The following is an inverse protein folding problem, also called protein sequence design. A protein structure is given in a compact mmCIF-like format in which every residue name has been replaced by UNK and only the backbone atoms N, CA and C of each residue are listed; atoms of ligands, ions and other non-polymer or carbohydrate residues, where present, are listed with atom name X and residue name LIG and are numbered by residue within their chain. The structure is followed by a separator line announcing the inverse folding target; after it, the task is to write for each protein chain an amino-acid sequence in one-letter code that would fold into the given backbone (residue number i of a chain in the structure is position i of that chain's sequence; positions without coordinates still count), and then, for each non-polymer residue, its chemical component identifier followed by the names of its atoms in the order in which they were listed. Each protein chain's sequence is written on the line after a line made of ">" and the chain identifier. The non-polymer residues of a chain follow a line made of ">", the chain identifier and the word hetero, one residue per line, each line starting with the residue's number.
data_IF_314236062186
#
_entry.id   IF_314236062186
#
_cell.length_a   1.000
_cell.length_b   1.000
_cell.length_c   1.000
_cell.angle_alpha   90.00
_cell.angle_beta   90.00
_cell.angle_gamma   90.00
#
_symmetry.space_group_name_H-M   'P 1'
#
loop_
_entity.id
_entity.type
_entity.pdbx_description
1 polymer ?
#
# COMPACT_ATOMS: atom_id res chain seq x y z
N UNK A 1 -13.28 12.30 16.99
CA UNK A 1 -12.52 11.42 17.68
C UNK A 1 -11.94 10.45 15.43
N UNK A 2 -11.11 10.10 16.11
CA UNK A 2 -10.48 9.85 14.49
C UNK A 2 -10.60 7.85 14.66
N UNK A 3 -11.49 7.23 14.09
CA UNK A 3 -11.24 5.92 14.22
C UNK A 3 -10.89 5.16 13.08
N UNK A 4 -9.72 4.06 13.07
CA UNK A 4 -9.14 3.62 12.16
C UNK A 4 -9.35 1.77 12.11
N UNK A 5 -9.50 1.43 11.65
CA UNK A 5 -10.18 0.05 11.11
C UNK A 5 -8.63 -0.29 9.67
N UNK A 6 -7.87 -1.02 11.10
CA UNK A 6 -6.84 -1.85 9.98
C UNK A 6 -7.00 -2.95 9.75
N UNK A 7 -7.63 -3.67 8.55
CA UNK A 7 -7.05 -4.37 8.11
C UNK A 7 -5.99 -5.29 6.84
N UNK A 8 -6.13 -5.86 6.33
CA UNK A 8 -4.98 -6.99 5.18
C UNK A 8 -4.87 -8.30 5.09
N UNK A 9 -4.00 -8.62 4.78
CA UNK A 9 -3.32 -10.32 4.19
C UNK A 9 -2.52 -10.74 5.43
N UNK A 10 -2.79 -11.80 6.03
CA UNK A 10 -2.21 -12.50 7.21
C UNK A 10 -0.73 -12.71 6.70
N UNK A 11 -0.05 -11.55 7.73
CA UNK A 11 1.75 -11.65 7.61
C UNK A 11 1.77 -10.38 6.06
N UNK A 12 0.94 -9.65 5.68
CA UNK A 12 0.94 -8.81 4.98
C UNK A 12 1.66 -7.74 6.25
N UNK A 13 1.42 -7.64 7.51
CA UNK A 13 2.08 -6.72 8.35
C UNK A 13 0.95 -5.70 9.09
N UNK A 14 0.16 -6.05 9.90
CA UNK A 14 -0.92 -5.39 10.33
C UNK A 14 -0.26 -5.31 12.08
N UNK A 15 0.39 -6.09 12.55
CA UNK A 15 0.53 -6.21 13.95
C UNK A 15 1.77 -4.83 13.75
N UNK A 16 3.11 -5.08 13.01
CA UNK A 16 3.75 -3.54 12.79
C UNK A 16 2.95 -2.56 12.58
N UNK A 17 2.02 -2.23 11.50
CA UNK A 17 1.63 -1.42 11.71
C UNK A 17 0.90 -0.77 12.66
N UNK A 18 0.09 -1.83 13.66
CA UNK A 18 -0.42 -1.64 14.91
C UNK A 18 0.72 -1.06 15.83
N UNK A 19 1.84 -1.43 15.83
CA UNK A 19 2.80 -0.80 16.55
C UNK A 19 2.99 0.12 16.57
N UNK A 20 3.68 0.85 15.05
CA UNK A 20 3.71 2.19 15.20
C UNK A 20 2.42 3.06 14.99
N UNK A 21 1.14 2.72 14.97
CA UNK A 21 0.43 3.40 15.47
C UNK A 21 0.07 3.83 16.89
N UNK A 22 0.20 3.00 17.73
CA UNK A 22 0.57 3.29 19.27
C UNK A 22 1.36 4.06 19.42
N UNK A 23 2.56 4.25 19.06
CA UNK A 23 3.80 4.99 19.02
C UNK A 23 3.03 6.53 18.55
N UNK A 24 1.95 6.64 18.21
CA UNK A 24 1.27 8.10 17.36
C UNK A 24 0.02 8.20 17.76
N UNK A 25 0.05 7.56 19.31
CA UNK A 25 -1.32 8.01 20.20
C UNK A 25 -2.74 7.11 19.65
N UNK A 26 -2.40 6.37 19.09
CA UNK A 26 -3.70 5.65 18.90
C UNK A 26 -3.97 4.02 19.51
N UNK A 27 -5.02 4.34 20.35
CA UNK A 27 -5.42 3.07 21.17
C UNK A 27 -5.76 2.04 20.24
N UNK A 28 -4.60 1.43 20.44
CA UNK A 28 -5.04 -0.21 19.55
C UNK A 28 -5.11 -1.38 20.02
N UNK A 29 -6.10 -2.03 19.00
CA UNK A 29 -7.32 -3.07 19.59
C UNK A 29 -6.78 -4.01 18.30
N UNK A 30 -6.02 -5.35 18.83
CA UNK A 30 -5.35 -6.12 17.99
C UNK A 30 -6.60 -7.60 17.87
N UNK A 31 -6.69 -7.86 16.85
CA UNK A 31 -7.66 -8.97 16.58
C UNK A 31 -9.22 -8.97 16.83
N UNK A 32 -9.84 -7.69 16.71
CA UNK A 32 -11.05 -7.53 16.98
C UNK A 32 -12.21 -8.10 16.31
N UNK A 33 -12.88 -8.60 16.98
CA UNK A 33 -14.37 -9.30 16.52
C UNK A 33 -15.12 -8.73 15.97
N UNK A 34 -15.48 -8.32 14.30
CA UNK A 34 -16.33 -7.84 13.65
C UNK A 34 -17.33 -7.34 14.05
N UNK A 35 -18.48 -8.14 15.02
CA UNK A 35 -19.43 -8.10 15.52
C UNK A 35 -18.90 -7.55 17.20
N UNK A 36 -18.06 -7.17 17.47
CA UNK A 36 -18.05 -6.05 18.52
C UNK A 36 -17.48 -4.89 17.87
N UNK A 37 -17.92 -4.12 17.05
CA UNK A 37 -16.49 -3.21 16.27
C UNK A 37 -17.78 -1.78 17.04
N UNK A 38 -19.30 -2.12 16.46
CA UNK A 38 -20.25 -1.00 17.01
C UNK A 38 -19.71 -1.21 18.36
N UNK A 39 -20.30 -2.06 19.19
CA UNK A 39 -20.37 -1.61 20.35
C UNK A 39 -19.01 -1.36 21.15
N UNK A 40 -18.10 -1.38 20.40
CA UNK A 40 -16.94 -0.91 20.93
C UNK A 40 -16.82 1.11 20.66
N UNK A 41 -17.33 1.18 19.10
CA UNK A 41 -17.63 2.38 19.19
C UNK A 41 -18.42 3.20 20.14
N UNK A 42 -19.56 2.38 20.55
CA UNK A 42 -20.36 3.39 21.32
C UNK A 42 -19.53 3.55 22.40
N UNK A 43 -18.60 2.88 22.76
CA UNK A 43 -18.19 2.75 24.54
C UNK A 43 -17.25 3.82 24.20
N UNK A 44 -16.54 4.11 22.97
CA UNK A 44 -15.23 5.09 22.66
C UNK A 44 -16.08 6.35 22.98
N UNK A 45 -17.42 6.59 21.97
CA UNK A 45 -18.16 7.94 22.17
C UNK A 45 -18.67 8.47 23.86
N UNK A 46 -19.27 7.12 24.27
CA UNK A 46 -19.52 7.35 25.42
C UNK A 46 -18.70 8.12 26.98
N UNK A 47 -17.47 7.95 26.40
CA UNK A 47 -15.84 7.91 27.25
C UNK A 47 -15.48 9.41 27.10
N UNK A 48 -16.11 10.35 26.01
CA UNK A 48 -16.07 11.88 26.31
C UNK A 48 -14.72 12.36 26.02
N UNK A 49 -14.25 11.85 25.05
CA UNK A 49 -12.68 12.52 24.36
C UNK A 49 -11.60 11.71 25.22
N UNK A 50 -11.98 10.60 25.96
CA UNK A 50 -10.56 9.73 26.61
C UNK A 50 -9.70 8.99 25.33
N UNK A 51 -10.75 8.59 24.75
CA UNK A 51 -10.06 8.26 23.27
C UNK A 51 -10.47 8.86 22.20
N UNK A 52 -9.43 9.68 21.63
CA UNK A 52 -9.64 10.64 20.40
C UNK A 52 -9.09 9.95 19.11
N UNK A 53 -7.85 8.91 19.18
CA UNK A 53 -7.39 7.96 17.73
C UNK A 53 -7.60 6.79 18.25
N UNK A 54 -8.11 6.33 17.08
CA UNK A 54 -8.57 4.25 18.18
C UNK A 54 -8.28 3.79 16.81
N UNK A 55 -7.33 2.92 16.87
CA UNK A 55 -7.30 1.47 15.70
C UNK A 55 -7.51 0.50 15.84
N UNK A 56 -8.48 -0.32 15.46
CA UNK A 56 -8.82 -1.65 15.41
C UNK A 56 -8.31 -2.33 14.02
N UNK A 57 -7.66 -3.25 14.60
CA UNK A 57 -7.04 -4.20 13.88
C UNK A 57 -8.03 -5.42 13.92
N UNK A 58 -8.42 -5.71 12.51
CA UNK A 58 -9.58 -6.98 12.26
C UNK A 58 -8.79 -8.10 11.93
N UNK A 59 -9.30 -9.29 11.56
CA UNK A 59 -8.45 -10.22 11.46
C UNK A 59 -10.57 -11.18 10.95
N UNK A 60 -10.05 -10.93 9.50
CA UNK A 60 -11.38 -11.54 8.58
C UNK A 60 -11.00 -12.78 7.69
N UNK A 61 -11.32 -13.70 8.49
CA UNK A 61 -11.07 -15.64 7.81
C UNK A 61 -12.32 -15.93 7.04
N UNK A 62 -13.82 -15.46 7.10
CA UNK A 62 -14.72 -16.10 6.63
C UNK A 62 -15.23 -14.98 5.82
N UNK A 63 -16.28 -15.90 4.67
CA UNK A 63 -16.95 -15.10 3.89
C UNK A 63 -18.75 -14.23 4.89
N UNK A 64 -18.68 -14.95 6.07
CA UNK A 64 -19.24 -14.65 7.04
C UNK A 64 -19.29 -13.58 7.78
N UNK A 65 -17.23 -13.37 8.22
CA UNK A 65 -16.90 -11.94 8.90
C UNK A 65 -16.80 -11.03 7.88
N UNK A 66 -16.71 -10.95 6.78
CA UNK A 66 -16.79 -9.91 5.52
C UNK A 66 -18.05 -9.23 5.60
N UNK A 67 -19.93 -9.73 5.47
CA UNK A 67 -20.77 -9.26 5.49
C UNK A 67 -20.75 -8.45 6.64
N UNK A 68 -20.18 -8.62 7.96
CA UNK A 68 -20.43 -8.63 9.20
C UNK A 68 -19.50 -7.33 9.60
N UNK A 69 -18.35 -7.15 8.79
CA UNK A 69 -17.45 -5.99 8.57
C UNK A 69 -18.36 -4.73 7.83
N UNK A 70 -18.84 -4.82 6.75
CA UNK A 70 -19.78 -3.94 6.36
C UNK A 70 -20.66 -3.68 7.51
N UNK A 71 -22.00 -4.36 7.05
CA UNK A 71 -22.69 -3.84 7.88
C UNK A 71 -22.42 -3.20 9.27
N UNK A 72 -21.09 -3.30 10.18
CA UNK A 72 -20.88 -2.78 11.50
C UNK A 72 -20.19 -1.40 10.67
N UNK A 73 -19.33 -1.08 9.55
CA UNK A 73 -19.02 -0.10 8.57
C UNK A 73 -20.28 0.89 8.67
N UNK A 74 -21.25 0.09 8.30
CA UNK A 74 -22.10 1.32 7.40
C UNK A 74 -23.05 1.91 9.05
N UNK A 75 -23.34 1.06 10.33
CA UNK A 75 -23.65 0.93 11.42
C UNK A 75 -22.43 2.29 12.18
N UNK A 76 -21.45 2.47 11.95
CA UNK A 76 -20.76 3.20 12.60
C UNK A 76 -21.27 4.78 11.92
N UNK A 77 -21.11 4.31 10.35
CA UNK A 77 -21.54 5.54 9.88
C UNK A 77 -22.64 6.29 10.03
N UNK A 78 -23.49 5.19 10.50
CA UNK A 78 -24.78 5.72 10.95
C UNK A 78 -25.15 6.34 12.22
N UNK A 79 -24.16 6.34 13.17
CA UNK A 79 -23.76 6.98 14.47
C UNK A 79 -23.26 7.82 14.41
N UNK A 80 -22.66 8.35 13.00
CA UNK A 80 -22.22 9.49 12.68
C UNK A 80 -20.54 9.64 13.12
N UNK A 81 -20.02 8.44 13.15
CA UNK A 81 -18.27 7.64 13.53
C UNK A 81 -17.36 8.05 12.17
N UNK A 82 -16.56 9.02 11.92
CA UNK A 82 -15.88 9.09 10.74
C UNK A 82 -14.38 8.17 10.67
N UNK A 83 -14.88 7.39 10.52
CA UNK A 83 -13.69 6.16 10.18
C UNK A 83 -13.08 6.26 8.89
N UNK A 84 -12.17 5.53 8.92
CA UNK A 84 -10.80 5.42 7.82
C UNK A 84 -10.32 3.85 7.57
N UNK A 85 -10.30 3.06 6.79
CA UNK A 85 -9.64 1.83 6.45
C UNK A 85 -8.71 2.15 5.63
N UNK A 86 -7.12 1.60 6.85
CA UNK A 86 -6.06 1.16 6.48
C UNK A 86 -6.18 -0.49 6.12
N UNK A 87 -5.61 -0.77 4.86
CA UNK A 87 -5.49 -1.94 4.35
C UNK A 87 -3.82 -1.84 4.07
N UNK A 88 -3.27 -3.21 4.61
CA UNK A 88 -2.23 -3.53 5.14
C UNK A 88 -1.65 -4.89 4.22
N UNK A 89 -0.99 -4.45 2.89
CA UNK A 89 -0.35 -6.08 2.33
C UNK A 89 1.00 -6.23 1.91
N UNK A 90 1.05 -7.33 0.76
CA UNK A 90 2.31 -7.91 0.72
C UNK A 90 2.14 -8.48 -0.56
N UNK A 91 3.30 -8.61 -1.34
CA UNK A 91 3.16 -9.62 -2.48
C UNK A 91 3.45 -11.32 -2.18
N UNK A 92 2.54 -12.23 -2.75
CA UNK A 92 2.37 -13.64 -2.44
C UNK A 92 3.75 -14.18 -1.92
N UNK A 93 4.95 -13.72 -2.62
CA UNK A 93 6.45 -14.26 -2.63
C UNK A 93 7.29 -13.83 -1.26
N UNK A 94 6.60 -12.41 -0.88
CA UNK A 94 7.10 -11.34 0.59
C UNK A 94 6.14 -12.27 1.81
N UNK A 95 4.88 -12.81 1.63
CA UNK A 95 4.02 -13.47 2.59
C UNK A 95 4.70 -15.01 2.76
N UNK A 96 4.65 -15.94 1.62
CA UNK A 96 5.22 -17.31 1.55
C UNK A 96 6.59 -16.99 2.32
N UNK A 97 7.57 -16.04 2.14
CA UNK A 97 8.84 -16.14 2.98
C UNK A 97 8.71 -16.19 4.12
N UNK A 98 7.95 -14.74 4.77
CA UNK A 98 7.61 -14.20 6.53
C UNK A 98 6.92 -15.67 7.16
N UNK A 99 6.15 -16.64 6.10
CA UNK A 99 5.68 -17.32 6.91
C UNK A 99 6.75 -18.69 7.07
N UNK A 100 7.23 -18.73 6.38
CA UNK A 100 8.91 -20.08 5.83
C UNK A 100 9.55 -19.82 7.38
N UNK A 101 9.63 -18.31 7.57
CA UNK A 101 10.36 -17.92 8.50
C UNK A 101 10.10 -17.95 9.85
N UNK A 102 8.37 -17.49 9.77
CA UNK A 102 8.05 -18.26 11.41
C UNK A 102 7.74 -19.28 11.48
N UNK A 103 7.53 -20.41 10.80
CA UNK A 103 7.34 -21.73 11.22
C UNK A 103 5.41 -21.17 11.50
N UNK A 104 5.05 -20.72 11.40
CA UNK A 104 3.39 -20.61 11.52
C UNK A 104 2.81 -20.95 10.95
N UNK A 105 1.29 -21.68 10.67
CA UNK A 105 1.01 -21.81 9.94
C UNK A 105 -0.38 -20.69 9.32
N UNK A 106 -0.48 -20.83 8.07
CA UNK A 106 -1.36 -19.92 7.85
C UNK A 106 -3.19 -20.21 7.75
N UNK A 107 -3.79 -19.03 8.15
CA UNK A 107 -5.00 -19.08 8.94
C UNK A 107 -5.91 -19.92 7.94
N UNK A 108 -6.14 -19.51 6.83
CA UNK A 108 -6.28 -20.72 5.98
C UNK A 108 -5.88 -21.65 5.11
N UNK A 109 -4.56 -22.25 5.79
CA UNK A 109 -3.68 -23.31 5.35
C UNK A 109 -4.57 -24.39 6.59
N UNK A 110 -4.94 -24.34 7.22
CA UNK A 110 -5.45 -25.16 8.71
C UNK A 110 -6.46 -25.55 8.35
N UNK A 111 -7.84 -24.73 8.03
CA UNK A 111 -8.89 -25.01 7.33
C UNK A 111 -9.18 -25.94 5.92
N UNK A 112 -8.59 -25.27 4.92
CA UNK A 112 -8.49 -26.29 3.57
C UNK A 112 -7.55 -27.00 3.16
N UNK A 113 -6.84 -27.48 4.04
CA UNK A 113 -5.55 -28.47 3.66
C UNK A 113 -4.91 -27.91 2.36
N UNK A 114 -4.69 -26.57 1.78
CA UNK A 114 -4.40 -26.42 0.90
C UNK A 114 -3.23 -25.86 0.69
N UNK A 115 -2.25 -25.73 -0.52
CA UNK A 115 -0.45 -25.08 -0.35
C UNK A 115 -0.40 -23.29 0.37
N UNK A 116 1.18 -22.99 0.62
CA UNK A 116 0.86 -21.79 1.05
C UNK A 116 0.63 -20.51 0.25
N UNK A 117 0.84 -20.76 -0.68
CA UNK A 117 0.83 -19.76 -2.41
C UNK A 117 -1.02 -19.84 -2.50
N UNK A 118 -1.50 -21.05 -2.24
CA UNK A 118 -2.74 -20.87 -2.65
C UNK A 118 -3.74 -20.27 -1.75
N UNK A 119 -3.23 -20.43 0.20
CA UNK A 119 -3.76 -20.32 1.15
C UNK A 119 -3.87 -18.49 0.68
N UNK A 120 -2.53 -18.08 0.67
CA UNK A 120 -2.53 -16.54 0.28
C UNK A 120 -3.60 -15.44 -0.73
N UNK A 121 -3.46 -16.58 -1.82
CA UNK A 121 -4.25 -16.36 -3.10
C UNK A 121 -5.45 -16.19 -2.46
N UNK A 122 -6.44 -16.77 -2.37
CA UNK A 122 -7.34 -17.36 -1.53
C UNK A 122 -7.61 -15.86 -0.54
N UNK A 123 -7.06 -15.96 0.24
CA UNK A 123 -7.32 -14.24 1.29
C UNK A 123 -7.43 -13.36 0.26
N UNK A 124 -6.36 -13.03 -0.91
CA UNK A 124 -5.82 -11.82 -1.33
C UNK A 124 -7.67 -11.96 -2.48
N UNK A 125 -7.97 -12.41 -2.80
CA UNK A 125 -9.67 -12.75 -3.65
C UNK A 125 -10.51 -12.49 -2.60
N UNK A 126 -10.72 -12.87 -1.53
CA UNK A 126 -11.70 -12.56 0.20
C UNK A 126 -11.60 -11.16 0.22
N UNK A 127 -10.38 -10.69 0.65
CA UNK A 127 -9.99 -9.53 1.08
C UNK A 127 -9.95 -8.51 0.35
N UNK A 128 -9.93 -9.01 -1.15
CA UNK A 128 -10.46 -7.57 -2.65
C UNK A 128 -11.48 -6.67 -1.92
N UNK A 129 -12.82 -6.83 -1.84
CA UNK A 129 -13.67 -5.80 -1.49
C UNK A 129 -13.13 -4.62 -0.14
N UNK A 130 -12.53 -5.48 0.46
CA UNK A 130 -12.51 -4.41 1.74
C UNK A 130 -10.92 -3.71 0.95
N UNK A 131 -10.20 -3.85 0.39
CA UNK A 131 -9.10 -3.23 -0.40
C UNK A 131 -9.68 -1.90 -1.01
N UNK A 132 -11.06 -2.37 -1.77
CA UNK A 132 -11.33 -1.71 -3.04
C UNK A 132 -12.09 -0.38 -1.96
N UNK A 133 -12.14 -0.56 -0.61
CA UNK A 133 -12.78 0.04 0.15
C UNK A 133 -12.14 1.57 1.17
N UNK A 134 -11.00 0.28 0.78
CA UNK A 134 -9.53 1.37 1.90
C UNK A 134 -9.26 2.51 1.54
N UNK A 135 -9.70 3.97 2.52
CA UNK A 135 -8.73 4.69 1.85
C UNK A 135 -7.39 5.12 2.13
N UNK A 136 -6.63 4.11 3.20
CA UNK A 136 -5.36 3.66 2.86
C UNK A 136 -4.42 2.68 2.92
N UNK A 137 -3.64 2.50 1.75
CA UNK A 137 -3.26 0.88 1.17
C UNK A 137 -1.95 1.03 1.23
N UNK A 138 -1.28 0.21 2.07
CA UNK A 138 0.34 -0.44 2.73
C UNK A 138 0.59 -1.18 2.05
N UNK A 139 1.41 -1.47 0.70
CA UNK A 139 2.28 -2.61 0.34
C UNK A 139 3.94 -2.82 0.98
N UNK A 140 3.95 -3.74 2.15
CA UNK A 140 4.97 -4.10 2.56
C UNK A 140 6.49 -4.89 2.22
N UNK A 141 5.85 -5.16 0.80
CA UNK A 141 6.98 -5.74 0.35
C UNK A 141 7.96 -5.46 -0.13
N UNK A 142 9.54 -5.71 0.54
CA UNK A 142 10.42 -5.46 1.04
C UNK A 142 10.66 -4.00 1.65
N UNK A 143 9.82 -3.51 2.58
CA UNK A 143 10.08 -2.28 3.50
C UNK A 143 10.79 -2.72 4.49
N UNK A 144 11.73 -1.74 5.27
CA UNK A 144 12.31 -2.26 6.54
C UNK A 144 11.27 -1.81 7.36
N UNK A 145 11.09 -1.87 8.84
CA UNK A 145 10.68 -1.41 9.47
C UNK A 145 10.39 0.20 9.98
N UNK A 146 11.55 0.75 9.96
CA UNK A 146 11.33 2.50 10.00
C UNK A 146 11.00 2.53 8.52
N UNK A 147 11.07 2.26 7.61
CA UNK A 147 10.11 2.59 6.09
C UNK A 147 8.56 2.48 6.35
N UNK A 148 8.49 1.24 6.75
CA UNK A 148 6.72 1.66 7.83
C UNK A 148 5.99 2.39 8.21
N UNK A 149 7.16 2.29 9.38
CA UNK A 149 6.92 3.66 10.42
C UNK A 149 6.81 5.19 9.65
N UNK A 150 7.86 5.13 8.52
CA UNK A 150 7.73 6.37 7.41
C UNK A 150 6.20 6.97 6.70
N UNK A 151 5.91 5.42 6.35
CA UNK A 151 5.05 5.33 5.54
C UNK A 151 3.48 5.65 6.28
N UNK A 152 3.08 5.36 7.39
CA UNK A 152 2.43 5.44 8.26
C UNK A 152 2.28 6.64 9.34
N UNK A 153 3.44 7.62 9.42
CA UNK A 153 4.04 8.83 9.67
C UNK A 153 3.73 9.77 9.09
N UNK A 154 3.57 9.47 7.55
CA UNK A 154 3.25 10.51 6.28
C UNK A 154 1.89 10.67 6.17
N UNK A 155 0.71 9.57 5.93
CA UNK A 155 -0.42 9.60 6.53
C UNK A 155 -0.74 10.10 7.34
N UNK A 156 -0.63 9.67 9.24
CA UNK A 156 -1.23 10.18 9.90
C UNK A 156 -0.72 11.59 11.24
N UNK A 157 0.29 12.02 10.72
CA UNK A 157 0.89 12.99 11.31
C UNK A 157 0.69 14.10 10.46
N UNK A 158 1.17 14.33 8.93
CA UNK A 158 1.08 15.50 8.24
C UNK A 158 -0.41 15.67 8.36
N UNK A 159 -1.81 15.43 8.73
CA UNK A 159 -2.84 15.94 8.01
C UNK A 159 -3.71 15.80 7.13
N UNK A 160 -2.95 14.12 6.51
CA UNK A 160 -3.98 13.68 5.51
C UNK A 160 -5.48 14.23 5.30
N UNK A 161 -6.00 15.14 5.31
CA UNK A 161 -7.12 15.65 5.01
C UNK A 161 -7.45 15.41 3.13
N UNK A 162 -6.70 15.02 2.62
CA UNK A 162 -6.78 14.77 1.00
C UNK A 162 -6.56 13.30 0.50
N UNK A 163 -7.11 12.67 0.05
CA UNK A 163 -6.84 11.52 -0.71
C UNK A 163 -5.76 11.77 -1.87
N UNK A 164 -4.30 12.29 -1.19
CA UNK A 164 -3.60 12.02 -1.85
C UNK A 164 -2.81 11.26 -2.62
N UNK A 165 -3.03 10.26 -3.75
CA UNK A 165 -2.74 9.60 -4.84
C UNK A 165 -0.67 9.35 -4.01
N UNK A 166 -0.37 8.17 -3.79
CA UNK A 166 0.58 7.72 -3.89
C UNK A 166 1.31 7.49 -5.30
N UNK A 167 2.11 8.35 -5.81
CA UNK A 167 3.37 7.71 -6.45
C UNK A 167 4.53 7.58 -6.38
N UNK A 168 4.13 5.70 -6.92
CA UNK A 168 5.57 5.08 -7.31
C UNK A 168 6.06 5.05 -8.26
N UNK A 169 7.48 5.48 -8.24
CA UNK A 169 8.11 5.45 -10.14
C UNK A 169 9.32 4.42 -9.62
N UNK A 170 9.44 3.58 -10.67
CA UNK A 170 10.05 2.20 -10.84
C UNK A 170 10.75 2.22 -11.97
N UNK A 171 12.02 2.54 -12.06
CA UNK A 171 12.73 2.42 -12.92
C UNK A 171 13.21 0.75 -13.28
N UNK A 172 12.77 0.15 -14.40
CA UNK A 172 13.33 -0.98 -14.86
C UNK A 172 13.69 -1.36 -15.92
N UNK A 173 14.44 -2.51 -16.58
CA UNK A 173 15.05 -2.58 -17.91
C UNK A 173 14.26 -4.06 -19.14
N UNK A 174 14.24 -3.50 -19.69
CA UNK A 174 13.17 -4.39 -20.48
C UNK A 174 13.34 -6.15 -20.59
N UNK A 175 14.95 -6.22 -20.49
CA UNK A 175 15.71 -7.01 -20.47
C UNK A 175 14.83 -8.30 -19.18
N UNK A 176 14.42 -7.52 -18.04
CA UNK A 176 13.97 -8.60 -17.09
C UNK A 176 12.34 -8.40 -17.30
N UNK A 177 11.76 -7.80 -17.91
CA UNK A 177 10.38 -7.88 -18.06
C UNK A 177 9.98 -6.37 -17.83
N UNK A 178 8.52 -6.42 -17.61
CA UNK A 178 7.87 -5.11 -17.04
C UNK A 178 7.58 -5.37 -15.23
N UNK A 179 7.37 -4.57 -14.69
CA UNK A 179 7.10 -5.15 -13.56
C UNK A 179 5.23 -4.54 -13.45
N UNK A 180 5.23 -6.11 -12.38
CA UNK A 180 3.23 -6.57 -13.03
C UNK A 180 2.82 -5.48 -11.96
N UNK A 181 2.99 -4.85 -11.17
CA UNK A 181 2.39 -3.72 -10.13
C UNK A 181 2.74 -2.00 -11.12
N UNK A 182 3.01 -2.25 -12.05
CA UNK A 182 3.12 -1.29 -12.79
C UNK A 182 1.43 -0.81 -13.86
N UNK A 183 1.21 0.48 -13.08
CA UNK A 183 -0.55 1.03 -13.74
C UNK A 183 0.30 1.70 -15.02
N UNK A 184 1.24 2.72 -15.32
CA UNK A 184 1.51 2.96 -16.42
C UNK A 184 3.35 2.77 -16.55
N UNK A 185 3.43 2.54 -17.91
CA UNK A 185 4.66 2.25 -18.34
C UNK A 185 5.19 2.78 -19.82
N UNK A 186 6.36 3.71 -19.50
CA UNK A 186 6.57 4.99 -20.43
C UNK A 186 8.17 3.76 -21.05
N UNK A 187 8.43 3.65 -22.19
CA UNK A 187 9.51 3.20 -22.71
C UNK A 187 10.09 4.43 -22.69
N UNK A 188 11.84 4.33 -22.32
CA UNK A 188 12.77 5.38 -22.21
C UNK A 188 13.55 5.09 -23.58
N UNK A 189 13.56 3.83 -24.01
CA UNK A 189 14.67 3.47 -24.85
C UNK A 189 15.04 4.17 -26.29
N UNK A 190 14.33 5.28 -26.64
CA UNK A 190 14.89 6.41 -27.46
C UNK A 190 15.66 7.62 -26.75
N UNK A 191 16.09 7.64 -25.57
CA UNK A 191 16.89 8.23 -25.03
C UNK A 191 18.09 8.16 -25.53
N UNK A 192 19.21 9.31 -25.20
CA UNK A 192 20.79 8.82 -25.20
C UNK A 192 21.14 7.68 -24.12
N UNK A 193 21.92 6.76 -24.75
CA UNK A 193 22.21 5.14 -23.69
C UNK A 193 24.00 5.51 -23.71
N UNK A 194 24.35 5.74 -21.99
CA UNK A 194 25.10 6.10 -21.72
C UNK A 194 25.96 4.77 -21.90
N UNK A 195 25.80 3.68 -22.01
CA UNK A 195 26.67 2.76 -22.30
C UNK A 195 27.25 2.75 -23.46
N UNK A 196 26.73 3.26 -24.49
CA UNK A 196 27.53 3.80 -25.87
C UNK A 196 29.14 4.68 -25.45
N UNK A 197 28.99 4.93 -24.28
CA UNK A 197 29.94 6.07 -23.93
C UNK A 197 31.06 5.63 -23.18
N UNK A 198 32.39 5.50 -23.53
CA UNK A 198 32.89 4.45 -22.73
C UNK A 198 33.69 4.70 -21.47
N UNK A 199 33.53 6.16 -20.60
CA UNK A 199 33.54 6.11 -19.71
C UNK A 199 32.17 6.69 -18.81
N UNK A 200 31.29 6.62 -19.50
CA UNK A 200 29.87 6.30 -18.39
C UNK A 200 29.39 4.69 -18.45
N UNK A 201 30.17 4.11 -19.20
CA UNK A 201 29.27 2.21 -19.59
C UNK A 201 29.70 1.57 -18.01
N UNK A 202 30.59 1.98 -17.32
CA UNK A 202 30.52 1.34 -15.76
C UNK A 202 29.82 2.12 -14.73
N UNK A 203 29.71 3.17 -15.24
CA UNK A 203 28.45 4.11 -14.20
C UNK A 203 27.20 3.62 -14.51
N UNK A 204 26.30 3.77 -13.11
CA UNK A 204 24.26 3.73 -12.47
C UNK A 204 24.14 5.04 -13.35
N UNK A 205 22.61 5.18 -13.33
CA UNK A 205 21.82 6.26 -13.67
C UNK A 205 21.69 7.25 -12.10
N UNK A 206 22.37 6.45 -10.99
CA UNK A 206 22.42 7.04 -9.94
C UNK A 206 23.68 8.13 -10.45
N UNK A 207 24.73 7.88 -11.03
CA UNK A 207 26.09 8.75 -11.34
C UNK A 207 25.50 9.86 -11.43
N UNK A 208 26.09 11.15 -11.18
CA UNK A 208 25.79 12.25 -11.70
C UNK A 208 26.00 12.81 -12.93
N UNK A 209 27.20 12.22 -13.75
CA UNK A 209 27.92 12.06 -15.29
C UNK A 209 26.64 11.64 -15.86
N UNK A 210 25.85 10.25 -15.30
CA UNK A 210 25.35 9.78 -16.71
C UNK A 210 23.73 10.54 -16.51
N UNK A 211 23.18 11.10 -14.89
CA UNK A 211 22.18 12.05 -15.17
C UNK A 211 22.37 13.17 -16.23
N UNK A 212 23.70 14.02 -16.23
CA UNK A 212 23.85 14.77 -16.64
C UNK A 212 24.01 14.60 -18.65
N UNK A 213 24.33 13.30 -18.73
CA UNK A 213 24.47 13.22 -19.93
C UNK A 213 22.98 12.62 -20.35
N UNK A 214 22.53 12.01 -19.85
CA UNK A 214 20.98 11.82 -20.14
C UNK A 214 20.18 12.97 -20.51
N UNK A 215 19.58 13.44 -19.46
CA UNK A 215 18.91 14.61 -19.27
C UNK A 215 19.49 15.96 -19.93
N UNK A 216 20.46 16.40 -20.07
CA UNK A 216 20.80 17.56 -21.25
C UNK A 216 20.41 17.19 -22.22
N UNK A 217 20.07 16.20 -22.96
CA UNK A 217 19.45 16.50 -24.44
C UNK A 217 17.86 16.49 -24.61
N UNK A 218 17.56 17.67 -25.73
CA UNK A 218 16.10 18.38 -25.86
C UNK A 218 15.48 16.87 -25.65
N UNK A 219 15.70 16.10 -26.54
CA UNK A 219 14.17 14.85 -26.70
C UNK A 219 14.08 14.80 -25.14
N UNK A 220 15.12 14.51 -24.28
CA UNK A 220 14.69 13.55 -22.54
C UNK A 220 14.00 15.07 -21.91
N UNK A 221 14.51 16.11 -22.38
CA UNK A 221 13.81 17.33 -21.24
C UNK A 221 12.49 17.65 -21.98
N UNK A 222 12.15 17.58 -23.10
CA UNK A 222 10.66 17.16 -23.76
C UNK A 222 9.80 16.17 -23.63
N UNK A 223 10.24 15.02 -23.29
CA UNK A 223 9.34 14.05 -22.58
C UNK A 223 8.93 14.01 -20.99
N UNK A 224 10.17 14.87 -20.57
CA UNK A 224 9.59 14.89 -19.48
C UNK A 224 9.15 15.70 -18.99
N UNK A 225 8.42 17.11 -19.69
CA UNK A 225 7.44 17.80 -19.61
C UNK A 225 6.33 17.58 -20.10
N UNK A 226 6.07 16.58 -21.26
CA UNK A 226 5.26 15.88 -21.61
C UNK A 226 4.75 15.04 -20.49
N UNK A 227 5.47 14.13 -19.66
CA UNK A 227 5.05 12.87 -19.19
C UNK A 227 4.65 13.94 -17.44
N UNK A 228 4.89 14.75 -17.34
CA UNK A 228 4.73 15.46 -16.26
C UNK A 228 3.42 15.96 -16.31
N UNK A 229 3.10 16.82 -17.55
CA UNK A 229 2.04 17.16 -17.73
C UNK A 229 0.67 16.17 -17.71
N UNK A 230 1.30 15.13 -18.57
CA UNK A 230 0.21 13.95 -18.65
C UNK A 230 -0.05 13.78 -17.32
N UNK A 231 0.82 13.12 -16.24
CA UNK A 231 0.50 12.80 -14.76
C UNK A 231 -0.02 13.77 -13.63
N UNK A 232 0.00 15.13 -14.38
CA UNK A 232 -0.94 16.02 -13.93
C UNK A 232 -1.98 16.60 -13.96
N UNK A 233 -2.32 15.64 -15.42
CA UNK A 233 -3.50 15.56 -15.73
C UNK A 233 -4.61 14.67 -15.36
N UNK A 234 -3.60 13.50 -15.39
CA UNK A 234 -4.26 12.11 -14.64
C UNK A 234 -4.73 11.99 -13.16
N UNK A 235 -3.66 12.41 -12.45
CA UNK A 235 -3.57 12.28 -11.26
C UNK A 235 -5.16 12.96 -10.80
N UNK A 236 -5.78 13.94 -10.64
CA UNK A 236 -7.14 14.34 -10.28
C UNK A 236 -8.37 13.12 -10.04
N UNK A 237 -8.06 12.67 -12.15
CA UNK A 237 -8.71 11.50 -12.31
C UNK A 237 -8.79 10.59 -11.53
N UNK A 238 -7.71 9.81 -11.31
CA UNK A 238 -7.58 8.86 -10.66
C UNK A 238 -8.07 8.82 -9.28
N UNK A 239 -7.64 10.09 -8.68
CA UNK A 239 -8.13 10.61 -6.97
C UNK A 239 -9.68 10.41 -7.16
N UNK A 240 -10.46 10.99 -8.15
CA UNK A 240 -11.75 10.49 -8.29
C UNK A 240 -12.62 9.13 -8.41
N UNK A 241 -11.44 8.50 -9.15
CA UNK A 241 -12.09 6.86 -8.82
C UNK A 241 -11.78 6.75 -7.73
N UNK A 242 -11.01 6.87 -7.13
CA UNK A 242 -11.06 6.51 -5.49
C UNK A 242 -9.83 5.74 -5.78
N UNK A 243 -8.61 5.82 -6.34
CA UNK A 243 -7.42 5.04 -6.41
C UNK A 243 -6.37 5.56 -5.08
N UNK A 244 -5.75 4.98 -5.27
CA UNK A 244 -4.78 5.49 -3.63
C UNK A 244 -3.29 5.14 -4.12
N UNK A 245 -2.99 5.23 -5.10
CA UNK A 245 -1.51 4.61 -5.24
C UNK A 245 -1.65 4.43 -6.99
N UNK A 246 -0.59 5.10 -7.53
CA UNK A 246 0.05 5.06 -8.66
C UNK A 246 1.32 4.47 -8.49
N UNK A 247 1.15 3.52 -9.71
CA UNK A 247 2.68 2.97 -9.86
C UNK A 247 3.66 3.31 -11.70
N UNK A 248 4.17 4.32 -11.84
CA UNK A 248 4.72 4.63 -12.80
C UNK A 248 6.07 3.38 -13.11
N UNK A 249 6.56 3.20 -13.96
CA UNK A 249 7.45 2.51 -14.62
C UNK A 249 7.65 2.70 -16.13
N UNK A 250 9.26 2.94 -15.87
CA UNK A 250 10.41 3.94 -16.80
C UNK A 250 10.65 2.80 -17.10
N UNK A 251 10.87 2.09 -18.20
CA UNK A 251 11.90 1.54 -18.98
C UNK A 251 12.94 1.95 -19.89
N UNK A 252 13.78 1.22 -19.54
CA UNK A 252 15.26 1.21 -19.84
C UNK A 252 15.47 -0.15 -21.06
N UNK A 253 16.85 0.01 -21.59
CA UNK A 253 17.46 -1.49 -22.09
C UNK A 253 17.61 -2.13 -20.75
N UNK A 254 18.20 -2.03 -19.71
CA UNK A 254 19.25 -2.61 -19.48
C UNK A 254 18.74 -1.97 -17.51
N UNK A 255 17.52 -1.40 -17.27
CA UNK A 255 17.36 -0.99 -15.70
C UNK A 255 17.83 -0.19 -15.51
#
# INVERSE_FOLDING_TARGET
>A
MQFLIVSGLSGGGKSRAADVLEDLDFYCVDNMPTALLTKFAELCLATRGRYEKVALVTDIRSQESFTELFDALDELANMGVDYRILFVEASESAIVRRYKESRRPHPLQAESRCSLPEAVRRESELLAPVRERADYVINTTGLTLSMLQKRICEIFVDGGTRRDILINVVAFGFKYGIPIEADLVFDVRFLPNPFYVEKLRPLSGMDDEVQDYVLRSDVAQRFLEKLTGMIDFLLPQYAAEGRYALTIGIGCTGG
#
